data_IF_236870963522
#
_entry.id   IF_236870963522
#
_cell.length_a   1.000
_cell.length_b   1.000
_cell.length_c   1.000
_cell.angle_alpha   90.00
_cell.angle_beta   90.00
_cell.angle_gamma   90.00
#
_symmetry.space_group_name_H-M   'P 1'
#
loop_
_entity.id
_entity.type
_entity.pdbx_description
1 polymer ?
#
# COMPACT_ATOMS: atom_id res chain seq x y z
N UNK A 1 -8.33 16.07 4.60
CA UNK A 1 -6.90 15.44 3.96
C UNK A 1 -8.11 14.77 2.57
N UNK A 2 -7.25 15.51 1.97
CA UNK A 2 -7.32 14.97 0.11
C UNK A 2 -6.71 13.95 -0.32
N UNK A 3 -6.93 13.02 -0.92
CA UNK A 3 -6.34 11.81 -1.79
C UNK A 3 -6.71 12.21 -3.41
N UNK A 4 -5.65 11.67 -4.12
CA UNK A 4 -5.79 12.16 -5.30
C UNK A 4 -4.82 10.14 -5.57
N UNK A 5 -6.23 9.39 -6.37
CA UNK A 5 -5.60 8.43 -7.03
C UNK A 5 -4.75 8.68 -8.19
N UNK A 6 -3.07 8.87 -8.10
CA UNK A 6 -2.49 8.71 -9.69
C UNK A 6 -2.08 7.52 -10.14
N UNK A 7 -2.17 6.42 -10.00
CA UNK A 7 -2.12 4.97 -10.07
C UNK A 7 -2.99 4.15 -9.76
N UNK A 8 -3.07 3.27 -10.41
CA UNK A 8 -4.01 2.17 -10.21
C UNK A 8 -4.28 1.60 -11.07
N UNK A 9 -4.88 0.37 -10.67
CA UNK A 9 -5.03 -0.99 -12.07
C UNK A 9 -5.90 -0.59 -13.04
N UNK A 10 -7.13 0.02 -12.40
CA UNK A 10 -8.19 0.76 -13.36
C UNK A 10 -8.04 2.31 -13.16
N UNK A 11 -8.79 2.65 -14.30
CA UNK A 11 -9.02 4.63 -14.06
C UNK A 11 -10.60 4.86 -14.47
N UNK A 12 -11.16 5.74 -13.89
CA UNK A 12 -12.00 6.61 -14.40
C UNK A 12 -12.39 6.80 -15.71
N UNK A 13 -10.81 7.36 -16.56
CA UNK A 13 -10.79 8.31 -17.83
C UNK A 13 -10.02 7.45 -18.35
N UNK A 14 -10.07 7.49 -19.96
CA UNK A 14 -8.85 6.98 -21.38
C UNK A 14 -7.91 8.20 -20.77
N UNK A 15 -8.17 8.90 -20.49
CA UNK A 15 -7.01 9.69 -20.13
C UNK A 15 -6.02 9.37 -19.29
N UNK A 16 -6.41 8.79 -18.20
CA UNK A 16 -5.20 7.99 -17.70
C UNK A 16 -4.59 6.63 -17.76
N UNK A 17 -3.80 6.87 -17.32
CA UNK A 17 -2.80 5.04 -17.63
C UNK A 17 -3.33 4.82 -16.48
N UNK A 18 -3.50 3.59 -16.52
CA UNK A 18 -3.66 2.40 -15.24
C UNK A 18 -2.97 0.84 -16.02
N UNK A 19 -2.44 0.64 -14.66
CA UNK A 19 -1.57 -0.76 -15.28
C UNK A 19 -1.71 -1.23 -13.41
N UNK A 20 -1.22 -2.57 -13.38
CA UNK A 20 -0.85 -3.10 -12.51
C UNK A 20 0.05 -2.49 -11.29
N UNK A 21 -0.53 -1.95 -10.02
CA UNK A 21 0.41 -0.98 -9.41
C UNK A 21 -0.34 0.21 -8.18
N UNK A 22 0.14 0.80 -7.33
CA UNK A 22 -0.19 1.77 -6.68
C UNK A 22 0.33 2.80 -6.42
N UNK A 23 0.05 4.33 -6.11
CA UNK A 23 0.25 5.23 -6.17
C UNK A 23 -0.51 6.45 -6.11
N UNK A 24 -0.43 7.12 -4.78
CA UNK A 24 -1.72 8.34 -4.19
C UNK A 24 -0.43 9.58 -4.00
N UNK A 25 -1.20 10.23 -4.40
CA UNK A 25 -0.96 12.09 -4.04
C UNK A 25 -2.08 12.30 -2.49
N UNK A 26 -1.31 12.24 -1.61
CA UNK A 26 -1.99 12.70 0.08
C UNK A 26 -1.42 14.40 0.22
N UNK A 27 -2.82 15.12 0.57
CA UNK A 27 -2.40 16.37 1.05
C UNK A 27 -3.62 16.53 2.21
N UNK A 28 -2.36 16.69 3.74
CA UNK A 28 -2.64 17.50 4.91
C UNK A 28 -2.75 18.89 5.11
N UNK A 29 -2.79 19.16 6.20
CA UNK A 29 -2.80 20.62 6.83
C UNK A 29 -1.00 21.18 6.62
N UNK A 30 -0.12 20.33 6.65
CA UNK A 30 1.36 20.81 6.41
C UNK A 30 2.14 19.63 5.64
N UNK A 31 1.40 19.24 5.03
CA UNK A 31 2.44 17.70 3.85
C UNK A 31 1.50 17.66 2.54
N UNK A 32 2.62 17.56 1.36
CA UNK A 32 2.27 17.01 0.64
C UNK A 32 2.98 15.71 0.29
N UNK A 33 2.43 14.49 0.23
CA UNK A 33 2.85 13.40 0.71
C UNK A 33 2.68 12.25 -0.71
N UNK A 34 3.96 11.39 -0.86
CA UNK A 34 3.72 10.62 -2.42
C UNK A 34 3.60 9.41 -1.83
N UNK A 35 2.48 8.71 -1.87
CA UNK A 35 2.46 7.07 -1.18
C UNK A 35 2.58 6.17 -2.57
N UNK A 36 3.65 5.77 -2.36
CA UNK A 36 3.99 4.53 -3.25
C UNK A 36 4.18 5.32 -5.16
N UNK A 37 4.92 4.74 -6.00
CA UNK A 37 5.35 5.27 -7.46
C UNK A 37 4.58 4.36 -7.93
N UNK A 38 3.86 3.88 -8.39
CA UNK A 38 3.29 2.46 -9.46
C UNK A 38 4.83 1.65 -9.75
N UNK A 39 4.11 1.16 -10.81
CA UNK A 39 5.22 0.06 -11.58
C UNK A 39 6.22 0.69 -12.04
N UNK A 40 5.81 1.79 -12.99
CA UNK A 40 7.02 2.54 -13.89
C UNK A 40 6.48 4.22 -13.43
N UNK A 41 6.94 4.92 -14.90
CA UNK A 41 7.02 6.29 -14.20
C UNK A 41 5.74 6.74 -15.22
N UNK A 42 5.04 5.81 -15.26
CA UNK A 42 3.20 6.14 -15.51
C UNK A 42 2.52 7.26 -15.13
N UNK A 43 2.68 7.19 -13.28
CA UNK A 43 1.87 7.76 -12.54
C UNK A 43 2.38 9.35 -12.87
N UNK A 44 4.01 9.39 -13.06
CA UNK A 44 4.33 11.26 -13.68
C UNK A 44 3.22 11.88 -14.84
N UNK A 45 2.46 11.11 -15.39
CA UNK A 45 1.99 11.65 -16.80
C UNK A 45 0.49 11.75 -15.86
N UNK A 46 0.01 10.43 -15.29
CA UNK A 46 -1.21 11.36 -14.55
C UNK A 46 -0.92 12.12 -13.55
N UNK A 47 -0.32 12.64 -12.55
CA UNK A 47 -0.06 13.43 -11.56
C UNK A 47 -0.11 14.89 -12.43
N UNK A 48 0.41 15.16 -13.55
CA UNK A 48 0.43 16.37 -14.61
C UNK A 48 -0.81 16.51 -14.88
N UNK A 49 -1.36 15.12 -15.16
CA UNK A 49 -3.30 15.44 -15.96
C UNK A 49 -3.80 15.66 -14.60
N UNK A 50 -3.54 15.66 -13.75
CA UNK A 50 -4.47 15.47 -12.28
C UNK A 50 -4.07 16.95 -11.59
N UNK A 51 -3.00 17.72 -12.24
CA UNK A 51 -2.61 19.18 -11.48
C UNK A 51 -1.87 19.22 -10.26
N UNK A 52 -0.87 17.77 -10.39
CA UNK A 52 -0.16 17.63 -9.19
C UNK A 52 1.31 17.91 -9.16
N UNK A 53 1.89 18.65 -8.21
CA UNK A 53 3.13 19.35 -8.45
C UNK A 53 4.43 17.78 -7.75
N UNK A 54 5.05 17.45 -8.97
CA UNK A 54 5.74 16.22 -7.62
C UNK A 54 6.97 17.00 -7.30
N UNK A 55 7.33 18.68 -7.93
CA UNK A 55 8.22 18.79 -7.00
C UNK A 55 8.18 19.43 -6.04
N UNK A 56 6.82 19.83 -5.76
CA UNK A 56 6.56 20.14 -4.27
C UNK A 56 6.28 19.04 -3.40
N UNK A 57 6.37 17.79 -3.46
CA UNK A 57 6.28 16.98 -2.66
C UNK A 57 7.28 16.66 -1.59
N UNK A 58 7.25 16.77 -0.10
CA UNK A 58 8.02 16.53 1.02
C UNK A 58 8.29 15.85 1.34
N UNK A 59 7.76 14.62 1.66
CA UNK A 59 7.82 13.18 2.01
C UNK A 59 7.22 11.87 0.70
N UNK A 60 8.28 11.65 0.63
CA UNK A 60 7.38 10.27 0.08
C UNK A 60 7.18 8.92 0.86
N UNK A 61 6.66 7.38 0.61
CA UNK A 61 6.62 6.77 1.28
C UNK A 61 6.49 5.47 0.42
N UNK A 62 7.62 4.15 0.39
CA UNK A 62 7.18 3.12 -0.42
C UNK A 62 6.89 2.08 0.50
N UNK A 63 5.52 1.70 0.26
CA UNK A 63 4.71 1.08 1.62
C UNK A 63 5.52 -0.48 1.46
N UNK A 64 5.86 -0.61 0.65
CA UNK A 64 6.97 -2.16 0.78
C UNK A 64 7.39 -2.59 -0.91
N UNK A 65 8.63 -3.47 -0.47
CA UNK A 65 9.75 -3.78 -1.34
C UNK A 65 9.60 -4.56 -2.29
N UNK A 66 7.87 -4.34 -2.99
CA UNK A 66 7.77 -4.71 -4.31
C UNK A 66 7.69 -3.59 -5.83
N UNK A 67 8.47 -4.37 -7.06
CA UNK A 67 8.66 -3.26 -8.06
C UNK A 67 6.84 -2.63 -8.66
N UNK A 68 5.81 -2.97 -8.54
CA UNK A 68 4.57 -2.43 -8.19
C UNK A 68 3.85 -1.31 -7.80
N UNK A 69 5.01 -0.94 -6.22
CA UNK A 69 4.47 -0.44 -5.52
C UNK A 69 6.25 1.12 -5.62
N UNK A 70 7.11 0.38 -6.50
CA UNK A 70 8.35 1.58 -6.57
C UNK A 70 8.83 1.56 -7.70
N UNK A 71 8.28 0.78 -8.57
CA UNK A 71 8.89 0.89 -9.66
C UNK A 71 9.21 2.34 -10.40
N UNK A 72 8.33 3.38 -10.36
CA UNK A 72 8.61 5.03 -10.58
C UNK A 72 9.39 5.60 -9.71
N UNK A 73 9.73 5.32 -8.39
CA UNK A 73 10.89 5.86 -7.61
C UNK A 73 12.05 6.24 -8.23
N UNK A 74 12.77 5.91 -9.32
CA UNK A 74 13.79 6.38 -10.23
C UNK A 74 13.26 7.68 -10.51
N UNK A 75 11.79 7.75 -11.49
CA UNK A 75 11.40 8.91 -12.26
C UNK A 75 11.19 9.81 -11.33
N UNK A 76 11.04 9.70 -9.77
CA UNK A 76 10.55 10.62 -8.93
C UNK A 76 11.85 11.06 -8.40
N UNK A 77 12.83 10.23 -8.40
CA UNK A 77 13.94 10.97 -8.02
C UNK A 77 14.94 12.16 -8.83
N UNK A 78 14.44 11.93 -10.24
CA UNK A 78 14.68 12.98 -10.82
C UNK A 78 13.94 14.29 -10.99
N UNK A 79 12.89 13.80 -10.47
CA UNK A 79 11.92 15.45 -10.98
C UNK A 79 11.77 15.86 -9.38
N UNK A 80 11.48 14.81 -8.57
CA UNK A 80 12.31 15.81 -7.19
C UNK A 80 13.24 15.59 -6.31
N UNK A 81 13.97 16.98 -5.69
CA UNK A 81 15.23 16.79 -5.43
C UNK A 81 15.15 16.85 -4.08
N UNK A 82 14.25 16.93 -2.94
CA UNK A 82 14.09 17.74 -1.98
C UNK A 82 13.14 16.57 -0.69
N UNK A 83 12.36 15.66 -1.58
CA UNK A 83 11.37 14.94 -0.77
C UNK A 83 12.25 13.90 0.19
N UNK A 84 12.43 13.98 1.73
CA UNK A 84 12.60 12.49 2.75
C UNK A 84 11.93 11.18 2.07
N UNK A 85 12.48 9.93 1.73
CA UNK A 85 11.92 8.90 1.35
C UNK A 85 12.08 7.94 1.87
N UNK A 86 10.55 7.73 3.27
CA UNK A 86 10.50 6.41 3.87
C UNK A 86 10.40 5.12 3.40
N UNK A 87 11.34 4.10 3.51
CA UNK A 87 10.98 2.92 3.03
C UNK A 87 11.22 1.59 3.94
N UNK A 88 10.76 0.58 3.81
CA UNK A 88 11.03 -0.50 4.95
C UNK A 88 12.43 -0.67 4.62
N UNK A 89 13.38 -1.30 6.33
CA UNK A 89 14.24 -1.44 6.21
C UNK A 89 15.00 -2.52 5.22
N UNK A 90 14.10 -3.80 4.90
CA UNK A 90 14.11 -4.81 3.79
C UNK A 90 14.04 -4.69 2.55
N UNK A 91 13.42 -3.14 2.47
CA UNK A 91 12.54 -3.27 0.91
C UNK A 91 13.20 -3.39 -0.07
N UNK A 92 14.74 -3.15 0.19
CA UNK A 92 15.83 -3.48 -1.49
C UNK A 92 16.25 -4.84 -1.05
N UNK A 93 15.90 -5.72 -0.38
CA UNK A 93 16.18 -7.13 -0.24
C UNK A 93 15.70 -8.05 -1.76
N UNK A 94 16.02 -9.47 -2.02
CA UNK A 94 15.86 -9.96 -3.31
C UNK A 94 13.79 -10.66 -2.86
N UNK A 95 13.37 -9.97 -3.69
CA UNK A 95 11.67 -10.18 -3.52
C UNK A 95 11.14 -11.47 -4.69
N UNK A 96 10.69 -12.33 -4.65
CA UNK A 96 10.75 -13.25 -5.98
C UNK A 96 9.13 -14.11 -5.33
N UNK A 97 8.40 -13.87 -6.61
CA UNK A 97 7.23 -14.30 -6.97
C UNK A 97 7.55 -15.96 -7.70
N UNK A 98 6.39 -16.34 -7.12
CA UNK A 98 6.55 -17.88 -7.80
C UNK A 98 5.54 -18.04 -8.74
N UNK A 99 6.02 -17.74 -10.17
CA UNK A 99 4.70 -18.11 -11.33
C UNK A 99 4.88 -19.50 -12.05
N UNK A 100 3.64 -19.92 -12.55
CA UNK A 100 3.42 -21.54 -13.95
C UNK A 100 4.82 -22.10 -13.64
N UNK A 101 4.97 -23.26 -13.68
CA UNK A 101 6.19 -24.14 -13.60
C UNK A 101 7.18 -23.90 -12.66
N UNK A 102 6.86 -23.53 -11.70
CA UNK A 102 7.78 -22.43 -10.77
C UNK A 102 9.43 -22.00 -10.66
N UNK A 103 9.16 -20.98 -11.97
CA UNK A 103 9.88 -20.28 -12.67
C UNK A 103 9.78 -18.73 -11.32
N UNK A 104 10.89 -18.61 -10.79
CA UNK A 104 11.13 -17.43 -9.89
C UNK A 104 11.03 -16.26 -10.61
N UNK A 105 10.52 -15.48 -10.54
CA UNK A 105 10.06 -13.95 -11.06
C UNK A 105 10.41 -12.67 -9.86
N UNK A 106 11.96 -12.15 -10.42
CA UNK A 106 11.96 -10.77 -9.41
C UNK A 106 10.92 -9.39 -9.16
N UNK A 107 10.33 -9.86 -8.20
CA UNK A 107 9.56 -8.49 -7.70
C UNK A 107 9.98 -7.14 -7.25
N UNK A 108 11.39 -7.32 -6.93
CA UNK A 108 11.56 -6.52 -6.16
C UNK A 108 12.13 -5.36 -6.54
N UNK A 109 12.71 -3.82 -5.52
CA UNK A 109 13.51 -3.00 -6.38
C UNK A 109 14.57 -2.86 -6.49
N UNK A 110 14.62 -1.56 -7.76
CA UNK A 110 15.93 -1.57 -8.19
C UNK A 110 16.68 -1.43 -7.13
N UNK A 111 18.08 -2.08 -7.04
CA UNK A 111 18.55 -1.90 -6.20
C UNK A 111 20.10 -0.61 -6.78
N UNK A 112 20.31 -0.39 -8.03
CA UNK A 112 20.89 0.98 -8.33
C UNK A 112 20.79 1.94 -7.97
N UNK A 113 19.06 2.30 -6.98
CA UNK A 113 19.01 3.62 -6.36
C UNK A 113 19.66 3.68 -4.89
N UNK A 114 20.58 2.48 -4.81
CA UNK A 114 21.47 2.79 -3.31
C UNK A 114 22.96 2.83 -3.30
N UNK A 115 23.21 3.67 -2.61
CA UNK A 115 22.90 4.17 -1.77
C UNK A 115 22.46 6.16 -1.91
N UNK A 116 21.37 6.25 -1.35
CA UNK A 116 20.42 7.31 -1.38
C UNK A 116 20.70 8.35 -0.05
N UNK A 117 21.02 9.30 0.10
CA UNK A 117 20.88 10.22 1.50
C UNK A 117 19.55 10.84 1.63
N UNK A 118 18.60 10.87 0.67
CA UNK A 118 17.10 10.72 0.81
C UNK A 118 16.42 9.56 1.67
N UNK A 119 16.92 8.61 1.97
CA UNK A 119 16.22 7.40 2.03
C UNK A 119 16.09 6.84 3.42
N UNK A 120 15.26 6.97 4.25
CA UNK A 120 15.00 6.87 5.63
C UNK A 120 14.72 5.25 5.85
N UNK A 121 15.01 4.53 6.50
CA UNK A 121 14.61 3.51 6.19
C UNK A 121 14.05 2.77 7.98
N UNK A 122 12.68 2.24 7.77
CA UNK A 122 12.18 2.15 8.83
C UNK A 122 11.75 0.84 9.38
N UNK A 123 12.11 0.44 10.35
CA UNK A 123 11.80 -0.86 10.90
C UNK A 123 10.90 -1.15 12.11
N UNK A 124 10.29 -0.06 12.60
CA UNK A 124 9.58 0.27 13.87
C UNK A 124 8.25 1.39 13.88
N UNK A 125 7.89 1.93 14.49
CA UNK A 125 7.38 3.43 14.88
C UNK A 125 7.82 4.71 14.91
N UNK A 126 8.00 4.80 13.92
CA UNK A 126 8.12 6.31 13.47
C UNK A 126 7.66 7.59 13.58
N UNK A 127 7.45 8.62 14.96
CA UNK A 127 6.79 9.72 14.61
C UNK A 127 7.34 10.77 13.81
N UNK A 128 7.04 11.04 12.94
CA UNK A 128 7.32 12.19 11.81
C UNK A 128 7.28 13.47 12.25
N UNK A 129 5.68 13.38 13.04
CA UNK A 129 5.49 15.05 13.49
C UNK A 129 3.84 14.70 13.90
N UNK A 130 3.27 15.67 14.59
CA UNK A 130 1.81 15.66 15.16
C UNK A 130 1.15 15.13 14.22
N UNK A 131 1.16 15.51 12.49
CA UNK A 131 0.75 14.75 11.88
C UNK A 131 0.55 13.25 11.88
N UNK A 132 2.24 12.61 11.39
CA UNK A 132 2.42 12.07 10.89
C UNK A 132 3.42 10.60 11.41
N UNK A 133 2.54 9.61 11.12
CA UNK A 133 3.24 8.36 12.25
C UNK A 133 3.66 7.07 11.22
N UNK A 134 5.00 6.59 10.82
CA UNK A 134 5.13 5.40 10.20
C UNK A 134 5.18 4.24 10.97
N UNK A 135 4.53 3.53 10.59
CA UNK A 135 5.18 2.13 11.65
C UNK A 135 5.09 0.64 10.85
N UNK A 136 5.88 0.01 11.05
CA UNK A 136 6.01 -1.45 10.95
C UNK A 136 6.16 -2.71 11.77
N UNK A 137 6.39 -3.72 11.58
CA UNK A 137 6.87 -4.53 12.86
C UNK A 137 5.33 -5.13 12.79
N UNK A 138 4.06 -5.72 12.29
CA UNK A 138 3.03 -5.71 12.82
C UNK A 138 3.20 -7.39 12.87
N UNK A 139 2.62 -8.13 14.14
CA UNK A 139 2.39 -9.01 15.04
C UNK A 139 1.38 -9.86 14.77
N UNK A 140 0.48 -9.40 14.39
CA UNK A 140 -0.89 -10.17 14.32
C UNK A 140 -1.09 -11.05 13.01
N UNK A 141 -1.64 -12.31 13.10
CA UNK A 141 -1.64 -13.27 12.21
C UNK A 141 -3.25 -13.61 11.93
N UNK A 142 -4.43 -12.80 11.96
CA UNK A 142 -5.58 -13.13 11.73
C UNK A 142 -5.75 -13.02 10.38
N UNK A 143 -6.38 -13.88 9.50
CA UNK A 143 -6.40 -13.77 8.05
C UNK A 143 -5.29 -12.42 7.05
N UNK A 144 -4.14 -13.34 7.35
CA UNK A 144 -3.27 -12.92 6.63
C UNK A 144 -3.12 -13.45 4.73
N UNK A 145 -3.54 -12.85 4.27
CA UNK A 145 -3.45 -13.16 2.83
C UNK A 145 -3.40 -14.48 2.52
N UNK A 146 -4.09 -14.89 1.62
CA UNK A 146 -3.45 -17.00 1.33
C UNK A 146 -2.67 -16.71 -0.44
N UNK A 147 -2.61 -15.08 -0.88
CA UNK A 147 -1.85 -15.33 -2.48
C UNK A 147 0.23 -14.97 -1.73
N UNK A 148 0.16 -14.56 -0.49
CA UNK A 148 1.46 -14.72 -0.01
C UNK A 148 2.14 -16.04 -0.22
N UNK A 149 1.54 -16.98 0.01
CA UNK A 149 2.34 -18.22 -0.21
C UNK A 149 3.00 -18.24 -1.47
N UNK A 150 2.85 -17.85 -2.52
CA UNK A 150 3.73 -17.48 -3.64
C UNK A 150 4.85 -16.35 -3.77
N UNK A 151 4.77 -15.74 -2.51
CA UNK A 151 5.78 -15.03 -2.45
C UNK A 151 7.02 -15.03 -1.09
N UNK A 152 8.20 -14.65 -1.95
CA UNK A 152 9.62 -15.43 -1.67
C UNK A 152 10.07 -14.37 -1.25
N UNK A 153 11.54 -14.29 0.11
CA UNK A 153 12.36 -13.37 -0.13
C UNK A 153 13.62 -13.74 -0.47
N UNK A 154 14.97 -13.67 -0.72
CA UNK A 154 15.84 -14.57 -0.70
C UNK A 154 17.22 -13.81 -0.28
N UNK A 155 18.02 -14.37 0.69
CA UNK A 155 18.97 -13.66 2.19
C UNK A 155 20.02 -13.62 0.97
N UNK A 156 21.24 -12.67 1.43
CA UNK A 156 22.71 -11.93 0.93
C UNK A 156 23.16 -13.71 0.54
N UNK A 157 23.15 -15.05 1.38
CA UNK A 157 24.14 -15.96 1.20
C UNK A 157 23.05 -16.79 0.22
N UNK A 158 21.89 -16.42 -0.64
CA UNK A 158 21.10 -17.17 -1.75
C UNK A 158 20.15 -17.85 -1.19
N UNK A 159 20.22 -18.04 0.63
CA UNK A 159 18.75 -18.62 1.31
C UNK A 159 17.54 -18.02 0.85
N UNK A 160 16.86 -18.87 -0.04
CA UNK A 160 15.37 -18.69 -0.30
C UNK A 160 14.10 -19.34 1.01
N UNK A 161 13.27 -18.63 1.34
CA UNK A 161 12.12 -18.82 2.13
C UNK A 161 10.80 -17.81 1.92
N UNK A 162 9.99 -18.22 2.68
CA UNK A 162 8.41 -17.33 2.83
C UNK A 162 9.20 -15.54 2.76
N UNK A 163 8.82 -14.88 2.59
CA UNK A 163 8.65 -13.60 2.36
C UNK A 163 7.71 -13.15 3.99
N UNK A 164 7.96 -12.73 4.61
CA UNK A 164 7.45 -12.36 6.04
C UNK A 164 7.14 -10.65 6.40
N UNK A 165 7.70 -10.23 4.88
CA UNK A 165 6.83 -8.40 4.91
C UNK A 165 7.76 -8.06 6.10
N UNK A 166 8.60 -7.99 6.71
CA UNK A 166 9.22 -6.85 7.52
C UNK A 166 9.18 -5.56 6.92
N UNK A 167 9.30 -5.60 5.26
CA UNK A 167 9.71 -4.70 4.46
C UNK A 167 8.16 -3.49 4.59
N UNK A 168 7.37 -4.56 5.12
CA UNK A 168 5.28 -3.13 4.88
C UNK A 168 5.69 -2.12 5.47
N UNK A 169 5.43 -1.35 5.20
CA UNK A 169 5.33 0.12 6.29
C UNK A 169 3.94 0.72 6.09
N UNK A 170 3.01 0.92 6.76
CA UNK A 170 1.84 1.98 7.12
C UNK A 170 2.39 3.14 7.61
N UNK A 171 1.04 3.93 6.96
CA UNK A 171 0.71 5.64 7.27
C UNK A 171 0.02 5.39 8.29
N UNK A 172 -0.02 6.38 9.05
CA UNK A 172 -1.39 7.19 10.06
C UNK A 172 -1.36 8.62 10.23
N UNK A 173 -2.39 9.30 9.90
CA UNK A 173 -2.79 10.76 9.38
C UNK A 173 -3.71 11.04 10.45
N UNK A 174 -3.07 11.85 11.06
CA UNK A 174 -3.99 12.80 12.34
C UNK A 174 -4.38 14.17 12.05
N UNK A 175 -5.52 14.20 11.77
CA UNK A 175 -6.16 15.36 11.37
C UNK A 175 -7.09 15.67 12.34
N UNK A 176 -7.38 16.52 13.45
CA UNK A 176 -7.73 16.96 14.70
C UNK A 176 -8.56 15.35 15.38
N UNK A 177 -7.11 14.71 15.39
CA UNK A 177 -7.59 13.43 16.28
C UNK A 177 -8.50 12.56 15.60
N UNK A 178 -8.88 12.43 14.55
CA UNK A 178 -9.15 11.66 13.83
C UNK A 178 -8.40 11.18 13.00
N UNK A 179 -8.16 9.98 13.08
CA UNK A 179 -6.83 9.33 12.45
C UNK A 179 -7.74 8.12 11.34
N UNK A 180 -6.81 8.45 9.86
CA UNK A 180 -6.64 8.03 8.99
C UNK A 180 -5.59 6.90 8.65
N UNK A 181 -5.81 5.32 8.17
CA UNK A 181 -4.91 4.66 7.97
C UNK A 181 -4.73 4.24 6.48
N UNK A 182 -3.56 4.69 5.87
CA UNK A 182 -2.98 4.45 4.22
C UNK A 182 -1.72 3.37 4.54
N UNK A 183 -1.78 1.99 3.62
CA UNK A 183 -1.68 1.27 3.82
C UNK A 183 -1.51 0.73 1.99
N UNK A 184 -0.07 0.08 1.56
CA UNK A 184 0.17 -0.91 0.33
C UNK A 184 -0.85 -1.84 0.18
N UNK A 185 -0.35 -3.26 -0.22
CA UNK A 185 -0.92 -4.24 -0.39
C UNK A 185 -1.39 -4.78 0.92
N UNK A 186 -1.22 -4.34 2.26
CA UNK A 186 -1.39 -4.88 3.22
C UNK A 186 -1.49 -6.57 3.45
N UNK A 187 -0.14 -7.26 2.99
CA UNK A 187 0.43 -8.55 3.38
C UNK A 187 0.21 -9.12 4.51
N UNK A 188 0.41 -8.17 5.59
CA UNK A 188 0.55 -8.62 6.84
C UNK A 188 -1.00 -8.73 7.26
N UNK A 189 -1.82 -8.78 6.59
CA UNK A 189 -3.08 -8.75 6.52
C UNK A 189 -3.80 -7.39 7.16
N UNK A 190 -5.18 -7.00 6.70
CA UNK A 190 -5.40 -5.49 6.91
C UNK A 190 -5.95 -5.73 8.67
N UNK A 191 -6.49 -6.76 8.67
CA UNK A 191 -7.02 -6.83 10.31
C UNK A 191 -6.19 -6.36 10.98
N UNK A 192 -5.35 -7.04 10.76
CA UNK A 192 -4.13 -6.79 11.90
C UNK A 192 -3.13 -5.52 11.85
N UNK A 193 -3.03 -5.11 10.61
CA UNK A 193 -2.49 -3.33 10.52
C UNK A 193 -3.25 -2.77 10.72
N UNK A 194 -4.73 -2.95 11.01
CA UNK A 194 -5.70 -1.96 11.89
C UNK A 194 -6.17 -2.03 13.56
N UNK A 195 -5.42 -3.34 13.87
CA UNK A 195 -5.30 -3.57 15.17
C UNK A 195 -4.22 -2.55 15.92
N UNK A 196 -3.15 -3.29 14.75
CA UNK A 196 -1.90 -2.78 15.15
C UNK A 196 -2.11 -0.86 15.26
N UNK A 197 -2.74 -0.37 14.36
CA UNK A 197 -2.74 1.51 13.60
C UNK A 197 -3.98 1.54 15.23
N UNK A 198 -5.01 1.27 15.62
CA UNK A 198 -5.48 1.18 16.88
C UNK A 198 -5.55 1.08 18.05
N UNK A 199 -4.00 0.43 18.76
CA UNK A 199 -3.31 0.61 19.73
C UNK A 199 -2.06 1.53 19.57
N UNK A 200 -1.79 1.92 18.59
CA UNK A 200 -0.90 3.10 18.66
C UNK A 200 -1.25 4.63 18.65
N UNK A 201 -3.03 4.40 18.11
CA UNK A 201 -3.29 6.12 18.36
C UNK A 201 -4.26 5.79 19.55
N UNK A 202 -4.45 4.80 20.23
CA UNK A 202 -5.70 4.62 21.37
C UNK A 202 -6.97 4.82 21.17
N UNK A 203 -6.88 4.77 19.50
CA UNK A 203 -8.56 5.33 19.41
C UNK A 203 -8.96 4.72 18.41
N UNK A 204 -10.23 4.34 17.40
CA UNK A 204 -10.79 4.23 16.71
C UNK A 204 -10.33 4.89 14.73
N UNK A 205 -9.69 4.27 13.76
CA UNK A 205 -9.54 4.65 12.82
C UNK A 205 -10.96 4.77 12.15
N UNK A 206 -11.10 6.20 11.87
CA UNK A 206 -11.88 6.96 10.61
C UNK A 206 -11.77 6.66 9.28
N UNK A 207 -10.86 6.18 8.55
CA UNK A 207 -10.43 6.59 7.25
C UNK A 207 -9.54 4.80 7.33
N UNK A 208 -9.89 3.97 6.12
CA UNK A 208 -8.43 3.26 5.73
C UNK A 208 -8.57 3.01 4.07
N UNK A 209 -7.49 3.26 4.00
CA UNK A 209 -7.29 3.46 2.33
C UNK A 209 -5.89 2.53 2.41
N UNK A 210 -5.96 1.55 0.98
CA UNK A 210 -5.08 0.80 0.66
C UNK A 210 -5.99 -0.72 -0.35
N UNK A 211 -4.71 -2.07 -0.66
CA UNK A 211 -5.46 -3.02 -1.18
C UNK A 211 -5.22 -3.60 0.16
N UNK A 212 -6.06 -4.93 -0.05
CA UNK A 212 -6.14 -6.01 0.80
C UNK A 212 -5.59 -7.43 0.62
N UNK A 213 -4.69 -6.86 -0.88
CA UNK A 213 -4.06 -8.61 -1.20
C UNK A 213 -4.69 -9.45 -1.44
N UNK A 214 -5.93 -9.29 -2.03
CA UNK A 214 -7.04 -10.93 -2.19
C UNK A 214 -7.11 -11.27 -4.04
N UNK A 215 -6.62 -10.74 -4.99
CA UNK A 215 -6.11 -10.96 -6.07
C UNK A 215 -5.93 -12.49 -6.15
N UNK A 216 -6.66 -12.98 -7.15
CA UNK A 216 -6.49 -14.48 -7.37
C UNK A 216 -7.39 -15.39 -6.23
N UNK A 217 -8.30 -15.43 -5.20
CA UNK A 217 -8.61 -16.10 -4.54
C UNK A 217 -9.73 -17.41 -5.63
N UNK A 218 -9.99 -18.14 -5.11
CA UNK A 218 -10.72 -19.09 -5.89
C UNK A 218 -12.56 -19.06 -5.26
N UNK A 219 -13.49 -18.30 -6.37
CA UNK A 219 -14.50 -18.85 -5.04
C UNK A 219 -15.28 -19.61 -5.30
N UNK A 220 -14.92 -20.75 -6.05
CA UNK A 220 -15.47 -22.13 -5.58
C UNK A 220 -15.21 -23.00 -4.38
N UNK A 221 -13.61 -22.50 -3.75
CA UNK A 221 -13.36 -22.64 -2.70
C UNK A 221 -14.13 -22.37 -1.39
N UNK A 222 -14.59 -23.25 -0.84
CA UNK A 222 -15.40 -23.01 0.72
C UNK A 222 -14.16 -22.01 1.21
N UNK A 223 -12.28 -23.00 1.39
CA UNK A 223 -11.59 -22.28 2.45
C UNK A 223 -11.68 -20.57 2.14
N UNK A 224 -11.82 -19.91 0.60
CA UNK A 224 -11.35 -18.58 0.44
C UNK A 224 -12.73 -18.06 0.35
N UNK A 225 -13.71 -18.44 0.23
CA UNK A 225 -15.00 -17.79 0.56
C UNK A 225 -15.02 -17.15 2.18
N UNK A 226 -14.81 -18.77 3.04
CA UNK A 226 -15.32 -18.37 4.24
C UNK A 226 -14.24 -17.43 4.86
N UNK A 227 -12.89 -17.42 4.33
CA UNK A 227 -11.65 -16.39 4.43
C UNK A 227 -12.76 -14.70 4.38
N UNK A 228 -13.09 -14.62 3.28
CA UNK A 228 -13.82 -13.50 2.78
C UNK A 228 -15.00 -13.15 3.67
N UNK A 229 -15.80 -14.18 4.18
CA UNK A 229 -16.61 -14.19 4.91
C UNK A 229 -16.11 -13.80 6.58
N UNK A 230 -15.50 -14.30 6.97
CA UNK A 230 -14.63 -13.74 8.43
C UNK A 230 -14.18 -12.47 7.78
N UNK A 231 -13.61 -11.72 6.95
CA UNK A 231 -12.97 -10.59 6.50
C UNK A 231 -13.83 -9.69 6.60
N UNK A 232 -15.01 -9.77 5.81
CA UNK A 232 -16.43 -8.64 5.80
C UNK A 232 -16.84 -8.48 7.05
N UNK A 233 -16.38 -10.00 8.07
CA UNK A 233 -17.09 -9.71 9.00
C UNK A 233 -16.55 -8.59 10.06
N UNK A 234 -15.05 -9.24 10.56
CA UNK A 234 -14.61 -8.22 11.53
C UNK A 234 -14.48 -6.98 10.65
N UNK A 235 -14.12 -6.72 9.63
CA UNK A 235 -14.25 -5.03 8.52
C UNK A 235 -15.10 -4.67 9.32
N UNK A 236 -16.55 -4.87 9.15
CA UNK A 236 -17.65 -4.57 9.51
C UNK A 236 -18.12 -3.70 11.13
N UNK A 237 -17.02 -4.96 11.96
CA UNK A 237 -17.43 -4.45 13.15
C UNK A 237 -16.23 -3.64 13.77
N UNK A 238 -15.27 -3.18 13.15
CA UNK A 238 -14.24 -2.49 13.87
C UNK A 238 -13.99 -0.90 14.35
N UNK A 239 -15.47 -0.39 13.89
CA UNK A 239 -15.38 0.92 13.98
C UNK A 239 -14.86 1.96 12.99
N UNK A 240 -14.21 1.32 12.01
CA UNK A 240 -13.81 2.08 10.62
C UNK A 240 -15.14 2.67 10.08
N UNK A 241 -15.04 4.15 9.43
CA UNK A 241 -15.81 4.94 9.67
C UNK A 241 -16.45 4.69 8.15
N UNK A 242 -14.83 4.79 7.07
CA UNK A 242 -14.91 3.88 5.92
C UNK A 242 -13.55 3.67 4.81
N UNK A 243 -13.98 2.96 4.54
CA UNK A 243 -12.49 2.01 3.79
C UNK A 243 -12.50 2.51 2.06
N UNK A 244 -11.64 2.35 1.74
CA UNK A 244 -11.20 2.39 0.13
C UNK A 244 -10.30 1.64 0.12
N UNK A 245 -10.43 1.07 -1.19
CA UNK A 245 -9.58 -0.39 -1.39
C UNK A 245 -9.57 -0.52 -2.83
N UNK A 246 -8.06 -1.08 -3.19
CA UNK A 246 -7.61 -0.89 -4.49
C UNK A 246 -6.81 -2.20 -5.20
N UNK A 247 -6.69 -2.18 -6.17
CA UNK A 247 -5.11 -3.01 -6.78
C UNK A 247 -5.19 -3.95 -6.46
N UNK A 248 -4.28 -4.71 -5.39
CA UNK A 248 -4.18 -6.06 -5.41
C UNK A 248 -5.37 -6.92 -4.34
N UNK A 249 -6.31 -5.63 -4.04
CA UNK A 249 -7.91 -6.50 -3.87
C UNK A 249 -8.47 -7.38 -5.16
N UNK A 250 -8.54 -6.89 -6.20
CA UNK A 250 -8.50 -7.23 -7.49
C UNK A 250 -10.60 -7.49 -7.43
N UNK A 251 -11.08 -7.65 -8.51
CA UNK A 251 -12.27 -7.19 -8.98
C UNK A 251 -13.22 -7.82 -8.40
N UNK A 252 -13.16 -9.40 -8.44
CA UNK A 252 -13.79 -10.46 -7.55
C UNK A 252 -13.98 -9.99 -6.59
N UNK A 253 -13.09 -10.02 -5.38
CA UNK A 253 -12.86 -9.76 -4.16
C UNK A 253 -13.65 -8.89 -3.74
N UNK A 254 -13.16 -7.83 -4.53
CA UNK A 254 -14.43 -6.48 -3.66
C UNK A 254 -15.43 -6.15 -4.04
N UNK A 255 -16.43 -6.95 -5.30
CA UNK A 255 -17.25 -7.28 -5.36
C UNK A 255 -17.90 -8.45 -4.60
N UNK A 256 -17.47 -9.22 -3.96
CA UNK A 256 -17.93 -10.02 -2.63
C UNK A 256 -17.82 -9.34 -1.60
N UNK A 257 -17.26 -8.67 -1.09
CA UNK A 257 -16.90 -7.88 -0.02
C UNK A 257 -17.94 -6.52 -0.12
N UNK A 258 -18.05 -5.76 -1.15
CA UNK A 258 -19.16 -4.85 -1.68
C UNK A 258 -20.32 -5.08 -0.65
N UNK A 259 -20.87 -6.33 -0.94
CA UNK A 259 -22.51 -6.62 -0.81
C UNK A 259 -22.62 -6.76 0.75
N UNK A 260 -21.48 -7.07 1.25
CA UNK A 260 -21.14 -7.21 2.70
C UNK A 260 -20.80 -6.05 3.59
N UNK A 261 -20.07 -5.80 3.21
CA UNK A 261 -19.59 -4.22 3.85
C UNK A 261 -20.08 -2.99 3.39
N UNK A 262 -20.65 -2.29 3.87
CA UNK A 262 -21.64 -0.80 3.46
C UNK A 262 -21.20 -0.20 3.72
N UNK A 263 -19.78 0.48 4.24
CA UNK A 263 -18.90 1.35 4.46
C UNK A 263 -17.99 1.02 2.84
N UNK A 264 -17.43 0.24 2.25
CA UNK A 264 -16.65 0.29 1.69
C UNK A 264 -16.88 0.67 0.29
N UNK A 265 -15.78 1.07 -0.09
CA UNK A 265 -15.74 1.72 -1.38
C UNK A 265 -14.35 1.63 -2.67
N UNK A 266 -14.13 1.63 -3.63
CA UNK A 266 -13.27 1.33 -4.75
C UNK A 266 -12.37 2.72 -4.60
N UNK A 267 -11.29 2.59 -4.76
CA UNK A 267 -10.49 3.63 -5.60
C UNK A 267 -10.17 3.29 -7.06
N UNK A 268 -9.97 4.28 -8.22
CA UNK A 268 -9.46 4.39 -9.57
C UNK A 268 -8.87 5.43 -9.88
N UNK A 269 -7.90 4.91 -10.75
CA UNK A 269 -6.89 6.08 -11.12
C UNK A 269 -7.18 7.66 -11.86
N UNK A 270 -7.31 8.73 -11.04
CA UNK A 270 -8.32 9.66 -11.19
C UNK A 270 -8.91 10.07 -10.51
N UNK A 271 -9.51 9.39 -9.81
CA UNK A 271 -10.21 9.52 -8.61
C UNK A 271 -9.74 10.68 -7.31
N UNK A 272 -10.64 11.46 -6.73
CA UNK A 272 -10.17 12.69 -5.84
C UNK A 272 -10.95 12.61 -4.85
N UNK A 273 -10.02 12.31 -3.22
CA UNK A 273 -11.82 12.04 -2.30
C UNK A 273 -10.93 13.35 -1.47
N UNK A 274 -11.75 14.33 -0.91
CA UNK A 274 -11.82 14.90 0.29
C UNK A 274 -12.56 14.47 1.75
N UNK A 275 -11.86 14.26 2.60
CA UNK A 275 -12.28 13.59 3.79
C UNK A 275 -12.18 14.90 4.92
#
# INVERSE_FOLDING_TARGET
LKVITLFENRTISEEYISKHGLSLYIETANHKILFDTGVDDSFIYNASKLGVNLEEIDIAIISHGHYDHGGGLEGFLKINSKAKIYIGKSAFDNHIKIIEGNVKHDIGLNKKLLPNSRFIFVDKIIKIDDELILFADIKGKKLVPIGNDKLLKEDSNGLVEKDNFEHEINLLINENQKYSLICGCAHKGIVNIIECANDIVASHLKIVIGGFHLKGMDFSSSRDTAFLDELATLLSSNGVEKYYTCHCTGEEAYSYLDEKIKNLNELKTGMIIDL
#
